data_IF_051316718734
#
_entry.id   IF_051316718734
#
_cell.length_a   1.000
_cell.length_b   1.000
_cell.length_c   1.000
_cell.angle_alpha   90.00
_cell.angle_beta   90.00
_cell.angle_gamma   90.00
#
_symmetry.space_group_name_H-M   'P 1'
#
loop_
_entity.id
_entity.type
_entity.pdbx_description
1 polymer ?
#
# COMPACT_ATOMS: atom_id res chain seq x y z
N UNK A 1 -5.75 5.61 29.95
CA UNK A 1 -4.14 5.46 29.38
C UNK A 1 -3.67 4.52 30.04
N UNK A 2 -4.18 3.66 29.45
CA UNK A 2 -2.85 1.99 29.91
C UNK A 2 -1.66 2.50 28.53
N UNK A 3 -0.36 2.63 29.28
CA UNK A 3 0.72 3.32 28.76
C UNK A 3 0.99 1.85 27.80
N UNK A 4 1.04 1.67 26.93
CA UNK A 4 1.39 0.43 26.18
C UNK A 4 2.66 0.16 26.31
N UNK A 5 3.38 -0.65 26.55
CA UNK A 5 4.69 -1.25 27.10
C UNK A 5 5.30 -1.08 25.79
N UNK A 6 6.92 -0.28 25.32
CA UNK A 6 7.18 -0.49 24.60
C UNK A 6 7.84 -1.56 23.85
N UNK A 7 7.01 -1.52 22.83
CA UNK A 7 7.37 -2.66 21.89
C UNK A 7 8.57 -3.06 21.44
N UNK A 8 9.37 -4.00 21.69
CA UNK A 8 10.94 -4.24 21.67
C UNK A 8 11.03 -5.21 20.02
N UNK A 9 9.69 -5.23 19.41
CA UNK A 9 9.96 -5.78 18.25
C UNK A 9 9.54 -4.84 16.98
N UNK A 10 10.82 -4.96 15.41
CA UNK A 10 10.56 -4.27 14.55
C UNK A 10 9.79 -4.91 13.66
N UNK A 11 9.24 -4.33 12.75
CA UNK A 11 8.23 -4.77 11.68
C UNK A 11 8.83 -4.35 10.25
N UNK A 12 9.02 -5.39 9.42
CA UNK A 12 9.16 -5.24 8.32
C UNK A 12 8.26 -5.83 7.67
N UNK A 13 7.40 -5.04 6.69
CA UNK A 13 6.68 -5.66 5.93
C UNK A 13 6.82 -4.74 4.58
N UNK A 14 6.35 -6.43 4.04
CA UNK A 14 6.47 -6.36 2.50
C UNK A 14 5.39 -6.53 1.78
N UNK A 15 4.94 -5.30 1.22
CA UNK A 15 3.73 -4.78 0.59
C UNK A 15 3.61 -5.22 -0.81
N UNK A 16 2.82 -6.43 -1.20
CA UNK A 16 2.58 -6.61 -2.70
C UNK A 16 1.70 -5.49 -3.54
N UNK A 17 1.47 -4.53 -3.05
CA UNK A 17 0.98 -3.67 -3.78
C UNK A 17 1.22 -2.17 -3.47
N UNK A 18 1.69 -1.28 -4.34
CA UNK A 18 2.05 0.11 -3.80
C UNK A 18 1.27 1.27 -2.64
N UNK A 19 0.28 0.52 -2.65
CA UNK A 19 -0.99 1.54 -1.96
C UNK A 19 -1.23 1.18 -0.54
N UNK A 20 -0.69 0.12 0.39
CA UNK A 20 -1.12 -0.91 0.96
C UNK A 20 -0.96 -0.03 2.61
N UNK A 21 -0.09 1.09 2.41
CA UNK A 21 0.18 1.67 3.45
C UNK A 21 -0.96 2.61 4.19
N UNK A 22 -1.87 2.90 3.64
CA UNK A 22 -2.44 3.98 4.09
C UNK A 22 -3.69 3.63 5.45
N UNK A 23 -3.44 2.95 5.98
CA UNK A 23 -3.84 2.66 7.31
C UNK A 23 -2.81 3.43 8.56
N UNK A 24 -1.78 3.27 8.38
CA UNK A 24 -0.76 3.67 9.47
C UNK A 24 -0.17 5.59 8.91
N UNK A 25 0.48 6.11 9.70
CA UNK A 25 1.17 7.24 9.56
C UNK A 25 2.31 7.35 10.49
N UNK A 26 3.47 8.09 10.42
CA UNK A 26 4.63 8.23 11.13
C UNK A 26 5.68 6.82 10.83
N UNK A 27 5.42 6.16 9.87
CA UNK A 27 6.12 4.92 9.29
C UNK A 27 6.66 5.22 8.02
N UNK A 28 7.98 4.66 7.72
CA UNK A 28 9.05 5.22 6.97
C UNK A 28 8.40 3.68 5.64
N UNK A 29 8.34 4.51 4.41
CA UNK A 29 8.28 3.38 3.01
C UNK A 29 9.25 3.52 2.16
N UNK A 30 10.01 2.21 2.26
CA UNK A 30 11.13 2.66 0.80
C UNK A 30 10.03 1.85 -0.53
N UNK A 31 10.64 2.91 -1.54
CA UNK A 31 9.99 2.88 -2.73
C UNK A 31 11.13 1.82 -4.04
N UNK A 32 12.28 2.13 -2.94
CA UNK A 32 13.97 1.11 -3.85
C UNK A 32 13.60 -0.15 -2.78
N UNK A 33 14.38 -1.06 -4.04
CA UNK A 33 14.29 -2.87 -3.15
C UNK A 33 15.84 -2.55 -2.60
N UNK A 34 16.76 -1.08 -2.70
CA UNK A 34 18.31 -1.37 -1.46
C UNK A 34 17.71 -1.65 -0.06
N UNK A 35 18.22 -2.91 0.28
CA UNK A 35 18.32 -3.61 1.92
C UNK A 35 18.61 -2.11 2.92
N UNK A 36 19.66 -1.13 1.92
CA UNK A 36 19.96 -0.30 2.93
C UNK A 36 18.95 0.41 3.46
N UNK A 37 17.78 0.64 2.96
CA UNK A 37 16.61 1.72 3.25
C UNK A 37 15.90 1.28 4.31
N UNK A 38 15.44 -0.18 4.11
CA UNK A 38 14.59 -0.71 5.64
C UNK A 38 15.91 -0.95 7.14
N UNK A 39 16.79 -1.21 6.34
CA UNK A 39 18.00 -1.45 7.36
C UNK A 39 18.17 -0.39 8.23
N UNK A 40 18.41 0.87 7.71
CA UNK A 40 18.35 2.36 8.12
C UNK A 40 17.22 2.28 9.20
N UNK A 41 16.07 2.01 8.72
CA UNK A 41 14.29 2.63 9.71
C UNK A 41 14.63 1.87 10.68
N UNK A 42 15.09 0.48 10.32
CA UNK A 42 14.84 -0.48 11.56
C UNK A 42 15.75 -0.84 12.23
N UNK A 43 17.07 0.00 12.24
CA UNK A 43 17.98 0.36 13.43
C UNK A 43 17.40 0.26 14.82
N UNK A 44 16.53 1.09 15.19
CA UNK A 44 15.72 1.23 16.89
C UNK A 44 14.95 0.02 16.96
N UNK A 45 14.33 -0.56 18.18
CA UNK A 45 13.59 -1.62 18.55
C UNK A 45 12.28 -0.45 18.49
N UNK A 46 11.29 -1.75 18.34
CA UNK A 46 9.94 -0.93 17.88
C UNK A 46 9.49 -0.01 16.74
N UNK A 47 10.80 0.01 15.58
CA UNK A 47 10.39 0.24 14.48
C UNK A 47 9.40 -0.37 13.40
N UNK A 48 9.01 0.11 12.31
CA UNK A 48 8.60 -0.30 10.88
C UNK A 48 8.88 0.30 10.00
N UNK A 49 9.07 -0.51 9.01
CA UNK A 49 9.60 -0.03 7.59
C UNK A 49 8.34 -1.19 6.78
N UNK A 50 8.05 0.22 5.94
CA UNK A 50 7.70 -1.22 4.40
C UNK A 50 8.24 -1.12 3.50
N UNK A 51 8.32 -2.14 2.50
CA UNK A 51 9.17 -2.06 1.20
C UNK A 51 8.17 -2.47 0.34
N UNK A 52 7.71 -1.73 -0.74
CA UNK A 52 7.27 -1.84 -1.78
C UNK A 52 7.73 -2.46 -2.52
N UNK A 53 7.29 -3.82 -2.36
CA UNK A 53 7.88 -5.26 -3.10
C UNK A 53 7.24 -4.82 -4.44
N UNK A 54 5.58 -4.70 -4.75
CA UNK A 54 5.00 -5.29 -5.77
C UNK A 54 4.55 -6.40 -6.26
N UNK A 55 4.80 -7.68 -5.39
CA UNK A 55 4.91 -9.12 -5.96
C UNK A 55 3.65 -9.32 -6.47
N UNK A 56 2.66 -8.71 -6.28
CA UNK A 56 1.12 -9.36 -6.95
C UNK A 56 1.29 -8.81 -9.04
N UNK A 57 2.07 -8.28 -9.08
CA UNK A 57 2.35 -7.85 -10.54
C UNK A 57 2.95 -8.86 -11.16
N UNK A 58 4.22 -9.67 -9.99
CA UNK A 58 4.92 -10.96 -10.69
C UNK A 58 4.24 -11.93 -10.99
N UNK A 59 4.98 -12.94 -11.81
CA UNK A 59 4.94 -14.36 -11.08
C UNK A 59 5.43 -15.34 -9.52
N UNK A 60 4.72 -16.41 -9.77
CA UNK A 60 4.83 -16.93 -8.14
C UNK A 60 6.47 -17.01 -7.69
N UNK A 61 7.11 -17.25 -9.09
CA UNK A 61 8.56 -17.77 -8.60
C UNK A 61 9.47 -16.05 -8.48
N UNK A 62 9.20 -15.43 -9.18
CA UNK A 62 9.78 -14.16 -8.86
C UNK A 62 9.27 -13.85 -7.94
N UNK A 63 8.11 -13.76 -7.09
CA UNK A 63 7.60 -13.08 -6.02
C UNK A 63 8.08 -13.62 -4.69
N UNK A 64 8.11 -14.94 -4.93
CA UNK A 64 8.83 -16.36 -4.37
C UNK A 64 10.58 -15.37 -4.10
N UNK A 65 11.32 -15.08 -5.03
CA UNK A 65 12.67 -14.62 -5.15
C UNK A 65 12.95 -13.30 -5.04
N UNK A 66 11.77 -12.49 -5.06
CA UNK A 66 12.26 -11.44 -4.46
C UNK A 66 11.89 -10.96 -3.28
N UNK A 67 10.90 -11.83 -2.48
CA UNK A 67 10.83 -11.86 -0.83
C UNK A 67 11.78 -12.52 0.18
N UNK A 68 12.46 -13.40 -0.76
CA UNK A 68 13.81 -13.79 -0.20
C UNK A 68 14.98 -12.85 -0.15
N UNK A 69 15.35 -12.50 -1.35
CA UNK A 69 16.38 -11.34 -1.63
C UNK A 69 16.28 -10.07 -0.95
N UNK A 70 14.79 -9.12 -0.77
CA UNK A 70 14.76 -8.09 0.42
C UNK A 70 14.75 -8.95 1.97
N UNK A 71 14.07 -9.82 2.39
CA UNK A 71 14.10 -10.07 3.71
C UNK A 71 15.98 -10.17 3.83
N UNK A 72 16.54 -11.40 2.84
CA UNK A 72 17.90 -11.74 3.20
C UNK A 72 19.13 -10.11 2.91
N UNK A 73 18.83 -9.43 2.42
CA UNK A 73 19.47 -8.19 2.30
C UNK A 73 18.96 -7.30 3.70
N UNK A 74 18.02 -7.32 4.33
CA UNK A 74 17.48 -6.73 5.53
C UNK A 74 18.43 -7.36 6.87
N UNK A 75 18.46 -8.44 6.64
CA UNK A 75 19.01 -9.68 7.72
C UNK A 75 20.73 -9.46 7.84
N UNK A 76 20.85 -9.51 6.74
CA UNK A 76 22.62 -9.10 5.96
C UNK A 76 23.08 -7.76 6.47
N UNK A 77 22.38 -7.04 6.16
CA UNK A 77 22.19 -5.66 6.24
C UNK A 77 22.48 -5.21 8.21
N UNK A 78 22.32 -6.13 9.14
CA UNK A 78 22.37 -6.17 9.90
C UNK A 78 21.00 -5.61 11.50
N UNK A 79 20.23 -5.99 10.47
CA UNK A 79 19.02 -6.18 11.40
C UNK A 79 18.60 -7.73 12.25
N UNK A 80 18.68 -7.50 13.25
CA UNK A 80 18.90 -9.16 13.88
C UNK A 80 17.03 -9.66 13.70
N UNK A 81 17.50 -11.53 13.21
CA UNK A 81 16.08 -11.99 13.32
C UNK A 81 15.46 -12.17 13.83
N UNK A 82 16.39 -12.25 15.43
CA UNK A 82 15.33 -12.11 16.68
C UNK A 82 14.98 -10.87 16.92
N UNK A 83 13.13 -11.00 16.61
CA UNK A 83 12.77 -9.91 17.73
C UNK A 83 11.91 -8.89 15.97
N UNK A 84 12.41 -9.53 14.66
CA UNK A 84 11.83 -9.24 13.72
C UNK A 84 10.43 -9.98 12.99
N UNK A 85 9.37 -9.26 13.51
CA UNK A 85 8.08 -9.41 12.61
C UNK A 85 7.99 -8.66 11.09
N UNK A 86 8.01 -10.01 10.28
CA UNK A 86 8.15 -9.94 8.94
C UNK A 86 6.28 -9.79 8.98
N UNK A 87 5.67 -9.09 8.10
CA UNK A 87 4.34 -8.90 7.48
C UNK A 87 4.77 -8.64 5.94
N UNK A 88 4.02 -10.15 5.23
CA UNK A 88 3.32 -10.11 4.05
C UNK A 88 1.88 -9.59 3.89
N UNK A 89 2.01 -8.12 3.44
CA UNK A 89 1.07 -7.53 3.18
C UNK A 89 0.42 -7.72 1.92
N UNK A 90 -1.16 -8.20 1.80
CA UNK A 90 -1.70 -8.70 1.28
C UNK A 90 -2.91 -7.64 0.61
N UNK A 91 -3.48 -8.19 -0.63
CA UNK A 91 -5.18 -7.51 -0.77
C UNK A 91 -6.41 -8.13 0.41
N UNK A 92 -6.93 -6.94 0.01
CA UNK A 92 -8.27 -7.46 1.46
C UNK A 92 -9.04 -8.35 0.62
N UNK A 93 -8.93 -8.29 -0.82
CA UNK A 93 -10.39 -9.55 -1.22
C UNK A 93 -9.46 -10.99 -1.80
N UNK A 94 -8.34 -11.36 -0.96
CA UNK A 94 -7.40 -12.15 -1.06
C UNK A 94 -7.10 -13.06 -2.23
N UNK A 95 -6.07 -11.89 -3.20
CA UNK A 95 -5.52 -12.04 -4.46
C UNK A 95 -4.26 -11.94 -3.84
N UNK A 96 -3.31 -12.65 -4.83
CA UNK A 96 -1.97 -12.41 -4.27
C UNK A 96 -1.47 -13.83 -4.16
N UNK A 97 -0.15 -13.79 -3.88
CA UNK A 97 0.54 -15.48 -3.74
C UNK A 97 0.75 -15.66 -2.38
N UNK A 98 -0.58 -15.97 -1.96
CA UNK A 98 -1.08 -15.91 0.02
C UNK A 98 -0.64 -17.20 0.02
N UNK A 99 0.06 -18.39 -0.24
CA UNK A 99 0.97 -18.66 0.13
C UNK A 99 2.46 -18.93 0.39
N UNK A 100 2.93 -18.64 -1.11
CA UNK A 100 3.78 -19.08 -1.56
C UNK A 100 5.06 -17.54 -0.78
N UNK A 101 4.56 -16.36 -0.79
CA UNK A 101 5.22 -15.49 0.11
C UNK A 101 5.38 -16.12 1.51
N UNK A 102 4.49 -16.11 2.84
CA UNK A 102 4.57 -16.09 3.66
C UNK A 102 5.88 -17.71 3.70
N UNK A 103 5.69 -18.88 3.32
CA UNK A 103 6.52 -19.67 2.75
C UNK A 103 7.76 -19.20 2.69
N UNK A 104 8.06 -17.99 2.20
CA UNK A 104 9.19 -18.16 1.09
C UNK A 104 10.10 -17.28 2.68
N UNK A 105 9.18 -16.10 3.03
CA UNK A 105 9.79 -15.54 4.61
C UNK A 105 10.12 -16.35 5.83
N UNK A 106 9.25 -17.43 6.11
CA UNK A 106 9.16 -18.76 6.64
C UNK A 106 11.10 -19.12 6.91
N UNK A 107 10.90 -19.78 5.57
CA UNK A 107 12.01 -20.22 5.09
C UNK A 107 13.46 -19.55 5.10
N UNK A 108 13.71 -18.19 4.99
CA UNK A 108 14.29 -17.04 4.94
C UNK A 108 15.08 -17.33 6.36
N UNK A 109 14.22 -16.80 7.26
CA UNK A 109 13.91 -16.82 8.62
C UNK A 109 14.76 -18.46 9.19
N UNK A 110 14.07 -19.54 8.84
CA UNK A 110 14.57 -20.76 9.09
C UNK A 110 16.20 -21.07 9.25
N UNK A 111 16.42 -20.40 7.76
CA UNK A 111 18.20 -20.47 7.26
C UNK A 111 19.24 -19.74 8.56
N UNK A 112 17.98 -18.35 9.09
CA UNK A 112 18.70 -17.69 10.37
C UNK A 112 18.77 -18.28 11.41
N UNK A 113 18.52 -19.61 11.45
CA UNK A 113 17.88 -20.06 12.78
C UNK A 113 16.18 -19.46 13.83
N UNK A 114 15.65 -19.16 13.03
CA UNK A 114 14.40 -18.79 13.54
C UNK A 114 13.09 -19.41 13.06
N UNK A 115 12.83 -20.35 13.60
CA UNK A 115 11.60 -21.03 13.31
C UNK A 115 10.24 -20.58 13.68
N UNK A 116 9.29 -20.41 12.45
CA UNK A 116 8.39 -19.65 12.19
C UNK A 116 7.23 -20.45 13.15
N UNK A 117 6.39 -20.07 14.10
CA UNK A 117 5.39 -20.91 14.73
C UNK A 117 4.40 -21.02 14.30
N UNK A 118 3.53 -19.61 13.67
CA UNK A 118 2.54 -19.33 12.61
C UNK A 118 2.55 -18.55 11.90
N UNK A 119 1.73 -18.73 10.84
CA UNK A 119 1.07 -17.91 10.00
C UNK A 119 -0.17 -17.09 10.30
N UNK A 120 0.03 -16.39 10.42
CA UNK A 120 -1.64 -15.04 10.62
C UNK A 120 -2.20 -14.98 9.72
N UNK A 121 -3.29 -15.38 9.09
CA UNK A 121 -3.82 -14.51 8.14
C UNK A 121 -5.19 -13.41 8.40
N UNK A 122 -5.04 -12.12 8.29
CA UNK A 122 -6.03 -11.10 8.75
C UNK A 122 -6.48 -10.29 7.82
N UNK A 123 -7.41 -10.75 6.44
CA UNK A 123 -7.38 -10.27 5.26
C UNK A 123 -8.34 -8.53 5.35
N UNK A 124 -8.78 -8.36 6.79
CA UNK A 124 -9.84 -7.08 7.21
C UNK A 124 -9.11 -6.44 6.23
N UNK A 125 -10.11 -5.24 5.82
CA UNK A 125 -10.11 -3.28 5.44
C UNK A 125 -11.08 -2.81 5.96
N UNK A 126 -11.47 -2.93 7.43
CA UNK A 126 -12.52 -2.34 7.94
C UNK A 126 -12.89 -0.53 7.23
N UNK A 127 -11.67 0.18 6.07
CA UNK A 127 -12.28 1.13 5.89
C UNK A 127 -12.63 1.11 4.94
N UNK A 128 -12.94 -0.44 4.33
CA UNK A 128 -12.97 -0.66 2.80
C UNK A 128 -14.36 -1.38 2.73
N UNK A 129 -15.02 -1.57 4.23
CA UNK A 129 -15.89 -2.72 4.57
C UNK A 129 -15.45 -4.56 4.17
N UNK A 130 -14.28 -4.50 3.77
CA UNK A 130 -14.12 -6.01 4.32
C UNK A 130 -13.52 -6.68 5.44
N UNK A 131 -13.88 -7.70 6.00
CA UNK A 131 -14.20 -7.98 7.25
C UNK A 131 -14.32 -9.55 7.41
N UNK A 132 -14.41 -10.62 8.50
CA UNK A 132 -14.31 -11.78 9.14
C UNK A 132 -15.45 -12.30 9.32
N UNK A 133 -15.84 -13.01 9.55
CA UNK A 133 -17.16 -13.11 10.45
C UNK A 133 -17.59 -15.08 10.56
N UNK A 134 -17.27 -15.58 11.61
CA UNK A 134 -17.36 -17.17 11.58
C UNK A 134 -16.70 -17.73 10.78
N UNK A 135 -15.54 -17.07 9.99
CA UNK A 135 -14.31 -17.68 9.40
C UNK A 135 -14.58 -17.34 7.92
N UNK A 136 -15.66 -16.57 7.50
CA UNK A 136 -16.00 -16.30 6.52
C UNK A 136 -15.62 -14.85 6.30
N UNK A 137 -15.19 -14.92 5.21
CA UNK A 137 -14.46 -13.67 4.43
C UNK A 137 -15.71 -12.77 3.84
N UNK A 138 -16.07 -11.49 4.10
CA UNK A 138 -17.05 -10.56 3.37
C UNK A 138 -16.90 -9.33 2.54
N UNK A 139 -16.85 -8.64 1.66
CA UNK A 139 -17.05 -7.23 1.42
C UNK A 139 -17.93 -6.50 1.23
N UNK A 140 -18.28 -5.13 1.81
CA UNK A 140 -19.68 -5.00 1.56
C UNK A 140 -19.77 -4.14 -0.36
N UNK A 141 -20.84 -5.20 -0.60
CA UNK A 141 -21.13 -4.56 -2.13
C UNK A 141 -22.54 -3.79 -2.21
N UNK A 142 -22.74 -2.55 -2.59
CA UNK A 142 -24.13 -1.56 -2.50
C UNK A 142 -24.48 -1.51 -1.27
N UNK A 143 -23.72 -1.44 -0.43
CA UNK A 143 -24.12 -1.76 1.65
C UNK A 143 -24.99 -2.92 1.87
N UNK A 144 -24.41 -3.86 1.53
CA UNK A 144 -24.78 -5.68 1.76
C UNK A 144 -23.51 -6.07 2.14
N UNK A 145 -23.53 -6.85 2.81
CA UNK A 145 -22.39 -8.28 2.76
C UNK A 145 -22.59 -8.85 2.27
N UNK A 146 -21.47 -9.24 1.12
CA UNK A 146 -21.09 -10.47 0.67
C UNK A 146 -20.24 -10.87 0.30
N UNK A 147 -20.37 -12.66 0.30
CA UNK A 147 -19.06 -13.46 0.80
C UNK A 147 -18.29 -12.74 -0.30
N UNK A 148 -16.94 -13.21 -0.39
CA UNK A 148 -15.91 -12.64 -1.16
C UNK A 148 -15.67 -13.19 -2.40
N UNK A 149 -16.13 -14.67 -2.13
CA UNK A 149 -16.19 -15.84 -3.54
C UNK A 149 -17.28 -15.82 -4.42
N UNK A 150 -18.21 -15.12 -4.04
CA UNK A 150 -19.81 -14.34 -4.96
C UNK A 150 -19.12 -12.84 -5.50
N UNK A 151 -18.25 -12.13 -4.97
CA UNK A 151 -17.86 -11.04 -5.82
C UNK A 151 -17.08 -11.15 -7.14
N UNK A 152 -17.39 -10.16 -7.68
CA UNK A 152 -15.72 -10.06 -9.28
C UNK A 152 -14.49 -10.38 -8.74
N UNK A 153 -13.68 -10.10 -7.21
CA UNK A 153 -12.60 -10.39 -7.24
C UNK A 153 -12.03 -12.10 -6.75
N UNK A 154 -13.05 -12.60 -6.92
CA UNK A 154 -12.97 -14.13 -6.91
C UNK A 154 -12.87 -14.75 -8.01
N UNK A 155 -13.19 -14.15 -9.34
CA UNK A 155 -13.37 -14.45 -10.56
C UNK A 155 -11.80 -13.88 -11.20
N UNK A 156 -11.20 -13.36 -10.92
CA UNK A 156 -9.41 -13.00 -11.11
C UNK A 156 -9.15 -13.74 -11.69
N UNK A 157 -8.26 -13.71 -13.51
CA UNK A 157 -7.78 -14.66 -13.91
C UNK A 157 -6.67 -15.27 -13.62
N UNK A 158 -5.86 -14.52 -12.40
CA UNK A 158 -4.64 -15.25 -11.94
C UNK A 158 -5.08 -15.81 -10.40
N UNK A 159 -5.45 -14.83 -9.98
CA UNK A 159 -5.85 -15.46 -8.42
C UNK A 159 -7.51 -15.87 -7.88
N UNK A 160 -7.90 -16.11 -8.97
CA UNK A 160 -9.02 -16.70 -8.61
C UNK A 160 -9.42 -17.74 -8.15
N UNK A 161 -10.40 -17.55 -7.46
CA UNK A 161 -11.21 -18.67 -6.06
C UNK A 161 -12.24 -18.67 -5.95
N UNK A 162 -12.51 -20.02 -4.82
CA UNK A 162 -13.95 -21.11 -4.57
C UNK A 162 -14.67 -20.34 -3.59
N UNK A 163 -13.47 -20.25 -2.18
CA UNK A 163 -14.09 -20.54 -0.87
C UNK A 163 -14.33 -18.78 -0.34
N UNK A 164 -15.15 -18.58 0.64
CA UNK A 164 -14.97 -17.00 1.38
C UNK A 164 -14.82 -17.90 2.50
N UNK A 165 -15.01 -18.85 3.47
CA UNK A 165 -14.14 -19.67 4.32
C UNK A 165 -13.01 -19.65 4.16
N UNK A 166 -11.74 -18.52 5.11
CA UNK A 166 -10.64 -18.67 5.20
C UNK A 166 -9.75 -20.30 5.22
N UNK A 167 -10.43 -20.60 6.14
CA UNK A 167 -9.47 -22.43 5.64
C UNK A 167 -9.35 -23.08 5.30
N UNK A 168 -10.89 -23.12 4.27
CA UNK A 168 -11.48 -23.74 2.91
C UNK A 168 -10.39 -22.77 1.48
N UNK A 169 -10.31 -21.67 2.09
CA UNK A 169 -9.48 -21.06 0.75
C UNK A 169 -8.28 -21.02 1.30
N UNK A 170 -7.51 -21.29 2.10
CA UNK A 170 -5.99 -22.08 2.51
C UNK A 170 -5.42 -23.36 2.23
N UNK A 171 -6.81 -23.78 2.12
CA UNK A 171 -6.58 -25.36 1.34
C UNK A 171 -6.37 -25.50 0.11
N UNK A 172 -7.77 -24.67 -0.43
CA UNK A 172 -7.65 -24.68 -2.47
C UNK A 172 -6.71 -24.05 -2.54
N UNK A 173 -5.72 -22.50 -2.06
CA UNK A 173 -5.06 -22.06 -2.73
C UNK A 173 -3.21 -22.84 -2.61
N UNK A 174 -3.71 -23.68 -1.75
CA UNK A 174 -2.27 -24.71 -1.10
C UNK A 174 -2.31 -25.91 -1.92
N UNK A 175 -3.14 -26.13 -2.81
CA UNK A 175 -3.68 -27.36 -3.58
C UNK A 175 -3.34 -28.61 -2.62
N UNK A 176 -4.03 -27.94 -0.95
CA UNK A 176 -4.55 -29.44 -0.48
C UNK A 176 -3.21 -29.37 0.33
N UNK A 177 -2.20 -28.65 0.75
CA UNK A 177 -1.12 -28.73 1.48
C UNK A 177 -1.04 -28.78 2.49
N UNK A 178 -2.37 -27.38 3.10
CA UNK A 178 -2.51 -26.86 4.12
C UNK A 178 -4.25 -27.23 4.58
N UNK A 179 -4.27 -28.30 5.41
CA UNK A 179 -5.82 -28.78 5.27
C UNK A 179 -6.71 -27.57 5.77
N UNK A 180 -8.00 -27.86 5.46
CA UNK A 180 -8.74 -26.80 6.68
C UNK A 180 -9.16 -27.01 7.92
N UNK A 181 -8.94 -28.44 8.26
CA UNK A 181 -8.86 -28.79 9.41
C UNK A 181 -7.63 -28.46 10.71
N UNK A 182 -6.86 -28.49 10.06
CA UNK A 182 -5.49 -27.92 10.66
C UNK A 182 -5.52 -27.11 10.75
N UNK A 183 -6.29 -25.90 9.92
CA UNK A 183 -5.83 -24.38 10.40
C UNK A 183 -6.82 -23.79 11.63
N UNK A 184 -5.92 -22.94 12.32
CA UNK A 184 -6.76 -22.36 14.10
C UNK A 184 -7.71 -21.36 13.58
N UNK A 185 -8.65 -21.12 14.48
CA UNK A 185 -9.38 -19.84 14.05
C UNK A 185 -9.28 -19.09 15.62
N UNK A 186 -9.00 -17.52 14.83
CA UNK A 186 -9.63 -16.78 16.57
C UNK A 186 -11.09 -16.44 16.38
N UNK A 187 -11.85 -16.90 16.82
CA UNK A 187 -13.48 -16.44 16.16
C UNK A 187 -13.43 -15.40 17.31
N UNK A 188 -14.19 -14.73 16.97
CA UNK A 188 -15.11 -13.00 17.25
C UNK A 188 -15.20 -13.38 19.10
N UNK A 189 -15.54 -14.74 19.48
CA UNK A 189 -15.72 -14.85 20.48
C UNK A 189 -14.42 -14.84 21.86
N UNK A 190 -13.75 -15.90 21.10
CA UNK A 190 -12.26 -16.03 21.63
C UNK A 190 -11.37 -14.46 22.05
N UNK A 191 -11.38 -13.96 21.15
CA UNK A 191 -10.87 -12.33 20.75
C UNK A 191 -11.71 -11.41 22.00
N UNK A 192 -13.06 -11.65 22.02
CA UNK A 192 -13.67 -10.32 22.58
C UNK A 192 -13.47 -11.11 24.13
N UNK A 193 -13.31 -12.60 24.25
CA UNK A 193 -12.64 -12.51 25.75
C UNK A 193 -11.26 -11.93 26.08
N UNK A 194 -10.66 -11.65 25.63
CA UNK A 194 -9.41 -10.84 25.61
C UNK A 194 -8.17 -11.82 25.31
N UNK A 195 -6.81 -10.95 25.55
CA UNK A 195 -5.73 -11.35 24.73
C UNK A 195 -4.90 -12.46 25.56
N UNK A 196 -5.75 -12.55 26.66
CA UNK A 196 -5.64 -14.19 27.69
C UNK A 196 -5.90 -14.87 27.01
N UNK A 197 -7.10 -15.26 26.44
CA UNK A 197 -7.87 -16.60 25.49
C UNK A 197 -7.20 -16.40 24.59
N UNK A 198 -6.65 -15.67 23.95
CA UNK A 198 -5.79 -15.91 22.26
C UNK A 198 -4.69 -16.34 22.97
N UNK A 199 -3.71 -15.68 23.69
CA UNK A 199 -2.31 -16.21 24.49
C UNK A 199 -2.62 -18.19 24.50
N UNK A 200 -3.61 -18.12 25.26
CA UNK A 200 -3.92 -19.81 24.93
C UNK A 200 -4.14 -20.62 23.60
N UNK A 201 -4.53 -19.65 23.30
CA UNK A 201 -5.14 -20.65 22.02
C UNK A 201 -3.69 -20.41 20.78
N UNK A 202 -2.99 -19.54 20.92
CA UNK A 202 -1.89 -19.20 19.77
C UNK A 202 -0.55 -19.73 20.50
N UNK A 203 -0.89 -20.11 22.18
CA UNK A 203 0.54 -21.26 22.49
C UNK A 203 0.44 -22.48 21.73
N UNK A 204 -0.84 -23.02 21.50
CA UNK A 204 -1.08 -24.44 20.80
C UNK A 204 -0.22 -24.30 19.19
N UNK A 205 -0.22 -23.62 18.34
CA UNK A 205 0.33 -22.81 17.43
C UNK A 205 1.74 -23.18 16.93
N UNK A 206 2.26 -24.31 16.26
CA UNK A 206 3.86 -24.50 16.12
C UNK A 206 4.10 -25.14 14.66
N UNK A 207 5.38 -25.14 14.54
CA UNK A 207 5.44 -25.86 13.10
C UNK A 207 4.74 -25.18 11.96
N UNK A 208 4.85 -23.84 11.76
CA UNK A 208 4.34 -22.59 10.92
C UNK A 208 2.71 -23.20 10.80
N UNK A 209 2.08 -23.66 12.05
CA UNK A 209 0.63 -23.37 11.85
C UNK A 209 -0.29 -22.40 11.17
N UNK A 210 -1.07 -22.56 10.16
CA UNK A 210 -2.21 -21.35 9.75
C UNK A 210 -3.02 -20.71 10.98
N UNK A 211 -3.00 -19.82 11.20
CA UNK A 211 -4.33 -19.02 12.33
C UNK A 211 -5.35 -18.28 11.06
N UNK A 212 -6.40 -17.91 11.30
CA UNK A 212 -7.32 -17.30 10.61
C UNK A 212 -7.88 -16.22 11.77
N UNK A 213 -7.88 -15.00 10.96
CA UNK A 213 -8.62 -14.15 12.04
C UNK A 213 -10.28 -13.52 11.58
N UNK A 214 -10.55 -13.60 13.05
CA UNK A 214 -11.95 -13.07 12.83
C UNK A 214 -11.78 -11.79 12.98
N UNK A 215 -12.71 -10.42 12.55
CA UNK A 215 -12.43 -9.46 12.68
C UNK A 215 -13.30 -8.64 12.10
N UNK A 216 -14.20 -7.42 12.73
CA UNK A 216 -15.46 -6.94 12.19
C UNK A 216 -15.43 -5.49 12.67
N UNK A 217 -14.38 -5.09 13.87
CA UNK A 217 -14.38 -3.50 14.21
C UNK A 217 -12.18 -3.86 14.43
N UNK A 218 -12.25 -2.36 14.79
CA UNK A 218 -10.87 -2.73 15.17
C UNK A 218 -10.28 -2.94 16.23
N UNK A 219 -11.18 -2.94 17.92
CA UNK A 219 -11.10 -3.43 19.30
C UNK A 219 -10.52 -4.96 18.69
N UNK A 220 -11.13 -5.53 17.86
CA UNK A 220 -11.04 -7.13 17.39
C UNK A 220 -9.51 -7.07 17.09
N UNK A 221 -9.00 -6.49 16.30
CA UNK A 221 -7.62 -6.65 15.47
C UNK A 221 -6.87 -5.75 16.63
N UNK A 222 -7.01 -4.85 17.45
CA UNK A 222 -6.24 -4.08 18.79
C UNK A 222 -5.49 -5.99 19.88
N UNK A 223 -6.62 -6.38 19.88
CA UNK A 223 -6.47 -7.73 20.59
C UNK A 223 -5.68 -8.64 20.31
N UNK A 224 -5.87 -8.91 19.17
CA UNK A 224 -5.23 -9.96 18.88
C UNK A 224 -3.44 -9.54 18.65
N UNK A 225 -3.08 -8.17 18.17
CA UNK A 225 -2.04 -7.83 17.98
C UNK A 225 -1.19 -7.40 19.46
N UNK A 226 -1.99 -6.64 20.27
CA UNK A 226 -1.68 -7.28 21.68
C UNK A 226 -1.05 -8.40 22.43
N UNK A 227 -2.16 -10.07 21.91
CA UNK A 227 -2.15 -11.13 21.87
C UNK A 227 -1.09 -12.12 21.72
N UNK A 228 -0.36 -11.11 20.11
CA UNK A 228 1.08 -11.65 19.38
C UNK A 228 2.02 -11.06 20.01
N UNK A 229 1.88 -9.61 20.31
CA UNK A 229 3.05 -8.82 20.97
C UNK A 229 3.71 -9.98 22.12
N UNK A 230 2.34 -10.46 22.88
CA UNK A 230 2.82 -10.57 24.27
C UNK A 230 3.43 -12.26 23.61
N UNK A 231 2.91 -12.71 22.89
CA UNK A 231 4.05 -14.38 22.93
C UNK A 231 5.14 -13.83 21.97
N UNK A 232 4.96 -13.00 21.39
CA UNK A 232 6.30 -12.46 20.29
C UNK A 232 7.35 -11.99 21.65
N UNK A 233 7.25 -10.98 22.88
CA UNK A 233 8.28 -11.26 23.96
C UNK A 233 8.68 -11.85 24.78
N UNK A 234 7.77 -13.38 24.73
CA UNK A 234 8.22 -15.16 25.36
C UNK A 234 8.70 -15.45 24.20
N UNK A 235 9.61 -15.10 23.10
CA UNK A 235 10.10 -15.35 21.61
C UNK A 235 9.96 -16.59 20.66
N UNK A 236 8.48 -16.14 21.04
CA UNK A 236 7.70 -16.65 19.70
C UNK A 236 7.67 -16.00 18.25
N UNK A 237 7.39 -16.91 17.13
CA UNK A 237 7.62 -16.32 15.62
C UNK A 237 6.54 -15.76 14.71
N UNK A 238 6.13 -14.94 14.78
CA UNK A 238 4.96 -15.18 13.55
C UNK A 238 5.19 -14.61 12.34
N UNK A 239 4.82 -14.67 11.66
CA UNK A 239 4.46 -14.56 10.11
C UNK A 239 3.49 -13.82 9.58
N UNK A 240 3.16 -12.62 9.55
CA UNK A 240 1.64 -11.72 9.06
C UNK A 240 1.21 -11.84 8.17
N UNK A 241 -0.05 -12.66 7.37
CA UNK A 241 -0.05 -12.24 5.82
C UNK A 241 -1.26 -11.42 6.53
N UNK A 242 -1.83 -10.02 6.16
CA UNK A 242 -2.62 -9.56 6.13
C UNK A 242 -3.36 -8.22 5.30
N UNK A 243 -4.02 -7.78 5.55
CA UNK A 243 -4.86 -6.39 4.72
C UNK A 243 -4.28 -4.89 5.86
N UNK A 244 -4.48 -3.93 5.17
CA UNK A 244 -4.35 -2.73 5.57
C UNK A 244 -4.54 -2.30 7.03
N UNK A 245 -5.28 -2.63 7.43
CA UNK A 245 -6.40 -2.31 8.76
C UNK A 245 -5.71 -3.05 10.19
N UNK A 246 -4.81 -4.21 9.64
CA UNK A 246 -4.24 -5.05 10.48
C UNK A 246 -2.91 -4.67 10.63
N UNK A 247 -2.12 -4.19 10.21
CA UNK A 247 -1.08 -3.34 10.38
C UNK A 247 -0.78 -2.11 11.38
N UNK A 248 -1.86 -1.06 11.40
CA UNK A 248 -2.12 -0.32 12.23
C UNK A 248 -1.72 -0.94 14.06
N UNK A 249 -2.60 -1.03 14.37
CA UNK A 249 -2.44 -2.29 15.94
C UNK A 249 -1.27 -3.15 15.30
N UNK A 250 -0.46 -3.25 14.52
CA UNK A 250 0.72 -4.19 14.79
C UNK A 250 1.86 -3.13 14.87
N UNK A 251 1.72 -1.79 14.34
CA UNK A 251 2.68 -0.82 14.65
C UNK A 251 2.49 -0.23 16.02
N UNK A 252 1.37 -0.65 16.51
CA UNK A 252 0.76 0.05 17.99
C UNK A 252 0.27 1.04 17.81
N UNK A 253 -0.20 1.66 17.07
CA UNK A 253 -1.32 3.38 16.36
C UNK A 253 -2.42 2.28 16.56
N UNK A 254 -3.56 3.75 17.12
CA UNK A 254 -4.81 3.33 17.80
C UNK A 254 -5.33 5.13 16.63
N UNK A 255 -6.63 4.39 16.38
CA UNK A 255 -6.58 5.25 15.72
C UNK A 255 -6.13 5.68 14.42
N UNK A 256 -7.51 6.49 13.18
CA UNK A 256 -6.40 7.08 12.16
C UNK A 256 -5.97 8.19 12.27
N UNK A 257 -4.88 8.68 11.97
CA UNK A 257 -4.15 10.10 11.80
C UNK A 257 -4.57 10.64 10.42
N UNK A 258 -6.07 11.53 10.58
CA UNK A 258 -6.37 12.31 9.46
C UNK A 258 -5.69 13.72 9.38
N UNK A 259 -5.18 13.97 8.00
CA UNK A 259 -4.94 15.33 8.09
C UNK A 259 -5.25 16.25 8.09
N UNK A 260 -5.38 17.83 8.34
CA UNK A 260 -5.92 18.84 7.86
C UNK A 260 -4.79 19.86 7.43
N UNK A 261 -4.82 21.13 6.59
CA UNK A 261 -4.17 21.62 5.94
C UNK A 261 -3.31 22.58 6.97
N UNK A 262 -3.54 22.45 8.31
CA UNK A 262 -2.57 23.32 8.82
C UNK A 262 -1.22 21.56 9.42
N UNK A 263 -1.40 20.56 9.46
CA UNK A 263 -0.75 19.87 10.09
C UNK A 263 0.13 19.67 8.55
N UNK A 264 -0.01 19.96 7.17
CA UNK A 264 0.75 19.53 5.96
C UNK A 264 1.84 20.82 6.04
N UNK A 265 2.77 20.06 6.12
CA UNK A 265 3.86 21.56 5.88
C UNK A 265 4.64 21.39 4.16
N UNK A 266 4.30 22.89 3.89
CA UNK A 266 5.29 23.18 2.50
C UNK A 266 6.64 23.61 2.79
N UNK A 267 7.39 23.05 2.45
CA UNK A 267 8.97 23.94 3.02
C UNK A 267 8.77 24.46 1.67
N UNK A 268 10.22 25.55 2.29
CA UNK A 268 10.23 27.17 2.30
C UNK A 268 11.31 26.53 0.69
N UNK A 269 10.61 27.51 -0.46
CA UNK A 269 11.84 27.25 -1.70
C UNK A 269 10.76 26.80 -2.61
N UNK A 270 9.90 25.92 -2.00
CA UNK A 270 8.41 25.13 -3.41
C UNK A 270 7.64 26.75 -3.66
N UNK A 271 7.16 26.21 -4.93
CA UNK A 271 6.01 27.51 -5.47
C UNK A 271 4.80 27.01 -4.61
N UNK A 272 3.79 28.06 -5.07
CA UNK A 272 2.85 28.26 -4.23
C UNK A 272 1.94 27.37 -4.98
N UNK A 273 1.88 26.38 -5.98
CA UNK A 273 0.85 26.21 -6.86
C UNK A 273 1.33 24.27 -6.91
N UNK A 274 0.57 23.49 -7.21
CA UNK A 274 0.93 22.22 -6.79
C UNK A 274 0.62 21.32 -8.44
N UNK A 275 1.01 19.82 -8.10
CA UNK A 275 0.79 19.40 -9.64
C UNK A 275 -0.30 18.34 -9.08
N UNK A 276 -1.37 17.49 -10.31
CA UNK A 276 -2.01 16.70 -10.12
C UNK A 276 -1.60 15.86 -10.90
N UNK A 277 -0.91 14.58 -11.04
CA UNK A 277 -1.10 13.53 -12.05
C UNK A 277 -1.92 12.54 -12.31
N UNK A 278 -2.56 12.19 -13.73
CA UNK A 278 -3.82 11.32 -13.55
C UNK A 278 -3.21 10.59 -15.05
N UNK A 279 -2.58 9.31 -14.79
CA UNK A 279 -1.97 8.67 -15.43
C UNK A 279 -3.40 7.40 -16.32
N UNK A 280 -4.16 7.29 -15.58
CA UNK A 280 -5.14 6.19 -15.78
C UNK A 280 -6.56 6.63 -16.36
N UNK A 281 -6.54 5.35 -17.17
CA UNK A 281 -7.62 5.61 -18.06
C UNK A 281 -9.32 4.65 -17.22
N UNK A 282 -9.26 4.40 -15.89
CA UNK A 282 -9.84 3.38 -14.94
C UNK A 282 -11.31 4.72 -14.92
N UNK A 283 -12.75 3.98 -14.77
CA UNK A 283 -13.78 4.66 -15.23
C UNK A 283 -14.10 5.58 -13.73
N UNK A 284 -13.48 5.21 -12.58
CA UNK A 284 -13.38 6.36 -11.12
C UNK A 284 -12.47 6.99 -11.43
N UNK A 285 -11.34 6.80 -11.63
CA UNK A 285 -10.43 8.49 -12.01
C UNK A 285 -10.44 9.16 -12.98
N UNK A 286 -11.72 8.84 -13.98
CA UNK A 286 -11.91 9.64 -15.37
C UNK A 286 -13.60 10.38 -14.10
N UNK A 287 -14.12 10.44 -13.74
CA UNK A 287 -15.47 10.73 -13.09
C UNK A 287 -14.73 11.74 -12.16
N UNK A 288 -13.66 10.90 -11.35
CA UNK A 288 -12.92 12.47 -10.44
C UNK A 288 -12.58 13.28 -11.34
N UNK A 289 -11.55 12.78 -12.17
CA UNK A 289 -11.05 14.28 -13.14
C UNK A 289 -11.75 15.42 -13.46
N UNK A 290 -12.68 14.77 -14.02
CA UNK A 290 -13.82 15.82 -14.41
C UNK A 290 -14.79 16.54 -13.39
N UNK A 291 -14.59 15.68 -12.75
CA UNK A 291 -15.40 16.45 -11.08
C UNK A 291 -14.09 17.71 -10.57
N UNK A 292 -12.92 17.18 -11.21
CA UNK A 292 -11.94 18.67 -10.87
C UNK A 292 -12.12 19.86 -12.14
N UNK A 293 -12.01 19.66 -13.02
CA UNK A 293 -11.72 20.10 -14.66
C UNK A 293 -13.16 20.85 -14.32
N UNK A 294 -14.03 20.54 -13.97
CA UNK A 294 -15.85 21.47 -13.51
C UNK A 294 -15.34 22.49 -12.72
N UNK A 295 -14.50 22.06 -11.77
CA UNK A 295 -14.65 23.47 -10.50
C UNK A 295 -13.85 24.41 -11.23
N UNK A 296 -12.98 24.03 -12.26
CA UNK A 296 -12.45 25.45 -13.05
C UNK A 296 -11.36 25.87 -12.26
N UNK A 297 -10.68 25.36 -10.91
CA UNK A 297 -9.29 25.75 -10.46
C UNK A 297 -8.11 25.58 -10.74
N UNK A 298 -8.20 24.41 -11.44
CA UNK A 298 -6.54 23.71 -12.11
C UNK A 298 -6.56 24.31 -13.47
N UNK A 299 -5.27 24.67 -13.96
CA UNK A 299 -4.84 24.36 -15.35
C UNK A 299 -4.62 22.60 -15.99
N UNK A 300 -5.13 23.27 -16.80
CA UNK A 300 -5.47 21.62 -17.92
C UNK A 300 -3.98 21.75 -18.79
N UNK A 301 -3.50 20.30 -18.55
CA UNK A 301 -2.16 20.05 -19.79
C UNK A 301 -2.27 18.54 -20.15
N UNK A 302 -2.75 18.39 -21.23
CA UNK A 302 -2.79 16.86 -22.02
C UNK A 302 -1.52 16.24 -22.34
N UNK A 303 -0.90 15.68 -21.99
CA UNK A 303 -0.27 14.24 -22.54
C UNK A 303 -0.66 13.65 -23.88
N UNK A 304 -0.86 13.94 -24.95
CA UNK A 304 -1.50 13.49 -26.04
C UNK A 304 -1.26 12.00 -26.87
N UNK A 305 -1.13 11.01 -25.93
CA UNK A 305 -0.95 9.53 -26.45
C UNK A 305 -0.48 9.07 -27.86
N UNK A 306 -1.20 9.83 -28.42
CA UNK A 306 -0.77 9.34 -30.05
C UNK A 306 0.65 10.01 -30.24
N UNK A 307 1.16 11.41 -30.28
CA UNK A 307 1.94 11.88 -29.59
C UNK A 307 3.26 11.02 -29.25
N UNK A 308 3.14 10.30 -27.79
CA UNK A 308 3.65 9.28 -27.44
C UNK A 308 4.13 8.11 -27.97
N UNK A 309 3.22 7.48 -28.78
CA UNK A 309 3.49 6.32 -29.85
C UNK A 309 4.01 6.66 -30.86
N UNK A 310 4.77 7.80 -31.28
CA UNK A 310 5.24 7.79 -32.87
C UNK A 310 6.56 8.79 -32.59
N UNK A 311 7.41 8.99 -33.59
CA UNK A 311 8.38 10.10 -33.28
C UNK A 311 8.16 11.80 -32.93
N UNK A 312 7.51 11.87 -32.47
CA UNK A 312 7.02 13.45 -32.06
C UNK A 312 7.01 13.23 -30.73
N UNK A 313 6.99 11.95 -29.73
CA UNK A 313 7.48 11.75 -28.96
C UNK A 313 8.23 12.67 -27.75
N UNK A 314 9.35 12.74 -28.29
CA UNK A 314 10.49 13.32 -27.09
C UNK A 314 9.89 15.20 -27.52
N UNK A 315 10.09 15.76 -28.30
CA UNK A 315 9.49 17.17 -28.71
C UNK A 315 8.26 17.49 -27.80
N UNK A 316 6.89 16.23 -28.14
CA UNK A 316 6.00 16.37 -27.43
C UNK A 316 6.17 16.78 -25.77
N UNK A 317 6.85 15.68 -25.37
CA UNK A 317 6.67 15.45 -23.71
C UNK A 317 8.06 16.72 -23.03
N UNK A 318 8.90 17.04 -23.73
CA UNK A 318 9.51 18.88 -24.24
C UNK A 318 9.00 19.69 -23.93
N UNK A 319 7.52 19.73 -24.78
CA UNK A 319 6.92 20.84 -24.49
C UNK A 319 5.87 20.94 -23.45
N UNK A 320 4.84 19.62 -23.55
CA UNK A 320 4.17 19.32 -21.74
C UNK A 320 4.86 19.37 -20.73
N UNK A 321 6.01 19.53 -20.51
CA UNK A 321 7.03 19.35 -19.44
C UNK A 321 7.22 20.90 -19.35
N UNK A 322 7.67 21.85 -20.33
CA UNK A 322 7.94 23.14 -20.22
C UNK A 322 6.32 24.01 -19.76
N UNK A 323 5.47 23.59 -20.57
CA UNK A 323 4.17 24.30 -20.74
C UNK A 323 3.60 24.13 -18.72
N UNK A 324 3.56 23.11 -18.15
CA UNK A 324 3.46 22.86 -16.75
C UNK A 324 4.29 23.21 -15.83
N UNK A 325 5.77 23.86 -16.21
CA UNK A 325 6.50 24.45 -15.01
C UNK A 325 6.21 25.86 -15.24
N UNK A 326 5.67 26.09 -16.50
CA UNK A 326 5.59 27.82 -16.67
C UNK A 326 4.09 28.06 -16.37
N UNK A 327 3.07 26.99 -16.20
CA UNK A 327 1.55 26.89 -15.41
C UNK A 327 2.00 27.34 -14.02
N UNK A 328 2.64 26.59 -13.19
CA UNK A 328 2.83 26.10 -11.64
C UNK A 328 3.52 27.10 -11.25
N UNK A 329 3.56 28.86 -11.62
CA UNK A 329 4.49 29.92 -11.37
C UNK A 329 2.70 30.70 -11.23
N UNK A 330 2.11 30.06 -11.51
CA UNK A 330 0.74 30.79 -11.20
C UNK A 330 -0.70 30.39 -11.21
N UNK A 331 -0.65 28.87 -11.07
CA UNK A 331 -1.63 27.87 -11.13
C UNK A 331 -1.66 26.57 -10.87
N UNK A 332 -2.68 25.97 -9.72
CA UNK A 332 -2.26 24.15 -9.78
C UNK A 332 -2.76 24.00 -11.07
N UNK A 333 -1.96 22.59 -11.26
CA UNK A 333 -2.01 21.96 -12.51
C UNK A 333 -2.50 20.81 -12.42
N UNK A 334 -3.25 20.60 -13.73
CA UNK A 334 -3.33 19.16 -13.75
C UNK A 334 -3.17 18.23 -14.75
N UNK A 335 -2.01 17.32 -15.06
CA UNK A 335 -1.00 16.36 -16.35
C UNK A 335 -2.34 15.57 -16.36
N UNK A 336 -2.86 15.21 -17.17
CA UNK A 336 -3.53 13.82 -17.51
C UNK A 336 -3.37 13.45 -18.65
N UNK A 337 -3.40 11.87 -19.60
CA UNK A 337 -3.08 11.64 -20.71
C UNK A 337 -4.58 11.69 -21.33
N UNK A 338 -4.57 12.04 -22.66
CA UNK A 338 -5.69 11.63 -23.84
C UNK A 338 -6.70 10.60 -23.74
N UNK A 339 -7.96 10.87 -23.42
CA UNK A 339 -8.87 9.84 -23.08
C UNK A 339 -9.39 8.58 -24.14
N UNK A 340 -8.90 9.08 -25.35
CA UNK A 340 -8.99 8.02 -26.66
C UNK A 340 -8.15 6.89 -26.33
N UNK A 341 -8.82 5.81 -25.96
CA UNK A 341 -7.98 4.38 -25.55
C UNK A 341 -7.89 3.74 -27.00
N UNK A 342 -6.19 4.45 -26.87
CA UNK A 342 -5.68 3.26 -27.82
C UNK A 342 -5.30 1.91 -27.65
N UNK A 343 -6.73 1.05 -27.98
CA UNK A 343 -5.92 -0.32 -27.86
C UNK A 343 -5.99 -1.20 -28.73
N UNK A 344 -5.57 -2.41 -29.39
CA UNK A 344 -4.98 -3.15 -30.02
C UNK A 344 -5.72 -4.63 -29.56
N UNK A 345 -6.37 -5.24 -30.40
CA UNK A 345 -6.57 -6.40 -30.11
C UNK A 345 -5.62 -7.50 -29.74
N UNK A 346 -4.23 -7.27 -29.76
CA UNK A 346 -3.63 -8.09 -28.88
C UNK A 346 -2.71 -7.53 -27.76
N UNK A 347 -2.84 -8.37 -26.47
CA UNK A 347 -2.42 -8.08 -25.50
C UNK A 347 -1.07 -7.90 -25.22
N UNK A 348 -0.40 -8.24 -26.10
CA UNK A 348 1.09 -7.75 -25.75
C UNK A 348 1.42 -6.63 -25.97
N UNK A 349 0.50 -6.09 -27.53
CA UNK A 349 0.96 -4.76 -28.07
C UNK A 349 0.14 -3.52 -26.78
N UNK A 350 -0.86 -4.18 -26.38
CA UNK A 350 -2.12 -3.02 -25.69
C UNK A 350 -0.82 -3.07 -24.20
N UNK A 351 -0.28 -4.28 -23.83
CA UNK A 351 0.60 -3.72 -22.34
C UNK A 351 2.09 -2.69 -23.04
N UNK A 352 2.16 -3.11 -24.26
CA UNK A 352 3.60 -2.07 -24.41
C UNK A 352 2.92 -0.74 -24.40
N UNK A 353 2.07 -0.71 -24.79
CA UNK A 353 1.21 1.25 -24.88
C UNK A 353 1.05 1.62 -23.44
N UNK A 354 0.24 0.46 -22.99
CA UNK A 354 0.32 1.15 -21.45
C UNK A 354 1.67 1.64 -20.79
N UNK A 355 2.63 0.67 -21.35
CA UNK A 355 4.02 0.90 -20.50
C UNK A 355 4.81 2.20 -21.36
N UNK A 356 4.33 2.57 -22.28
CA UNK A 356 4.78 3.42 -23.26
C UNK A 356 4.02 4.76 -22.51
N UNK A 357 2.80 5.02 -22.29
CA UNK A 357 2.20 6.04 -21.82
C UNK A 357 2.36 6.33 -20.65
N UNK A 358 2.62 5.03 -19.49
CA UNK A 358 2.77 5.57 -18.18
C UNK A 358 5.12 5.82 -18.15
N UNK A 359 5.21 4.96 -19.20
CA UNK A 359 6.92 6.10 -19.07
C UNK A 359 6.94 7.70 -19.36
N UNK A 360 6.34 8.09 -20.21
CA UNK A 360 5.56 9.03 -20.56
C UNK A 360 5.51 10.00 -19.32
N UNK A 361 4.16 9.95 -18.62
CA UNK A 361 4.19 10.10 -17.68
C UNK A 361 5.10 10.87 -16.58
N UNK A 362 5.80 9.63 -16.38
CA UNK A 362 7.02 9.59 -15.30
C UNK A 362 7.92 10.59 -15.87
N UNK A 363 8.36 10.33 -17.12
CA UNK A 363 9.08 11.88 -17.71
C UNK A 363 8.84 12.74 -17.66
N UNK A 364 7.78 13.40 -18.14
CA UNK A 364 6.70 14.21 -17.88
C UNK A 364 7.23 14.96 -16.37
N UNK A 365 6.42 14.20 -15.23
CA UNK A 365 6.84 14.79 -13.92
C UNK A 365 8.78 14.54 -13.88
N UNK A 366 9.13 13.79 -14.40
CA UNK A 366 10.93 14.05 -13.90
C UNK A 366 11.38 15.35 -14.42
N UNK A 367 11.40 16.01 -15.75
CA UNK A 367 11.51 16.88 -15.82
C UNK A 367 10.46 18.25 -15.06
N UNK A 368 9.45 17.81 -14.62
CA UNK A 368 8.82 18.91 -13.89
C UNK A 368 9.16 19.06 -12.17
N UNK A 369 9.32 18.08 -12.29
CA UNK A 369 10.27 18.36 -10.40
C UNK A 369 10.70 19.27 -10.35
N UNK A 370 11.82 20.14 -10.86
CA UNK A 370 12.85 20.99 -11.07
C UNK A 370 12.52 22.46 -10.62
N UNK A 371 10.81 22.48 -10.83
CA UNK A 371 10.11 23.45 -10.77
C UNK A 371 9.38 23.47 -9.45
N UNK A 372 9.88 22.44 -8.25
CA UNK A 372 10.09 22.09 -7.12
C UNK A 372 8.27 23.11 -6.89
N UNK A 373 7.26 22.14 -7.03
CA UNK A 373 5.81 22.25 -7.02
C UNK A 373 5.54 22.01 -5.90
N UNK A 374 3.93 22.82 -5.09
CA UNK A 374 4.09 22.96 -3.63
C UNK A 374 3.70 21.24 -3.02
N UNK A 375 3.05 20.48 -3.71
CA UNK A 375 2.61 19.46 -3.47
C UNK A 375 2.61 18.47 -4.38
N UNK A 376 2.30 17.24 -4.87
CA UNK A 376 2.25 16.59 -5.79
C UNK A 376 0.87 15.65 -5.65
N UNK A 377 0.44 15.24 -6.18
CA UNK A 377 -1.18 14.27 -6.01
C UNK A 377 -0.82 13.41 -7.53
N UNK A 378 -0.75 11.79 -6.95
CA UNK A 378 -0.63 11.23 -7.87
C UNK A 378 -1.99 10.12 -7.72
N UNK A 379 -2.54 9.95 -9.18
CA UNK A 379 -4.04 9.00 -9.04
C UNK A 379 -3.61 7.62 -9.91
N UNK A 380 -4.23 6.56 -9.10
CA UNK A 380 -3.92 5.48 -9.29
C UNK A 380 -3.04 4.95 -8.97
N UNK A 381 -3.18 3.28 -8.26
CA UNK A 381 -2.15 2.54 -7.55
C UNK A 381 -0.98 2.38 -8.31
N UNK A 382 -0.59 2.43 -9.74
CA UNK A 382 0.24 2.11 -10.49
C UNK A 382 1.14 3.17 -10.86
N UNK A 383 0.15 4.17 -11.21
CA UNK A 383 0.35 5.93 -11.29
C UNK A 383 1.35 6.63 -9.85
N UNK A 384 0.48 6.45 -8.76
CA UNK A 384 1.62 6.71 -7.48
C UNK A 384 2.81 6.24 -7.05
N UNK A 385 2.97 4.97 -7.99
CA UNK A 385 3.97 4.39 -7.21
C UNK A 385 5.16 4.88 -8.35
N UNK A 386 5.40 4.75 -9.66
CA UNK A 386 6.07 5.35 -10.89
C UNK A 386 6.43 6.78 -10.82
N UNK A 387 5.38 7.74 -10.34
CA UNK A 387 5.25 9.05 -10.64
C UNK A 387 6.36 9.51 -8.86
N UNK A 388 6.17 8.69 -8.40
CA UNK A 388 7.02 8.76 -6.99
C UNK A 388 8.50 7.92 -6.81
N UNK A 389 8.55 6.41 -7.46
CA UNK A 389 10.15 6.42 -7.65
C UNK A 389 10.62 6.85 -8.79
N UNK A 390 10.11 7.00 -10.06
CA UNK A 390 10.66 6.86 -11.43
C UNK A 390 10.59 8.33 -11.88
N UNK A 391 9.60 9.15 -11.47
CA UNK A 391 9.37 10.53 -11.99
C UNK A 391 9.50 11.41 -11.09
N UNK A 392 9.68 11.51 -9.39
CA UNK A 392 10.24 12.01 -8.42
C UNK A 392 11.23 11.43 -7.46
N UNK A 393 11.85 10.48 -8.54
CA UNK A 393 12.91 9.94 -7.49
C UNK A 393 13.04 9.87 -5.97
N UNK A 394 11.74 9.31 -5.73
CA UNK A 394 12.15 9.08 -4.37
C UNK A 394 11.95 7.78 -3.90
N UNK A 395 13.10 7.41 -3.08
CA UNK A 395 13.63 6.12 -2.54
C UNK A 395 12.87 5.89 -1.60
N UNK A 396 12.65 6.96 -0.39
CA UNK A 396 12.10 6.48 0.96
C UNK A 396 11.32 7.61 1.12
N UNK A 397 10.22 7.72 1.67
CA UNK A 397 9.36 8.54 2.45
C UNK A 397 8.72 7.88 3.73
N UNK A 398 8.21 9.21 4.21
CA UNK A 398 7.14 8.78 5.59
C UNK A 398 5.72 8.92 5.27
N UNK A 399 4.45 7.93 5.76
CA UNK A 399 3.56 8.11 5.77
C UNK A 399 3.34 9.07 6.86
N UNK A 400 2.77 10.43 6.30
CA UNK A 400 2.18 11.64 7.65
C UNK A 400 0.99 11.48 8.22
N UNK A 401 -0.09 10.92 7.47
CA UNK A 401 -1.33 10.73 7.63
C UNK A 401 -2.11 10.30 5.89
N UNK A 402 -3.05 10.07 6.64
CA UNK A 402 -4.21 10.07 5.44
C UNK A 402 -5.35 10.97 5.22
N UNK A 403 -6.12 11.51 4.55
CA UNK A 403 -6.88 12.61 3.79
C UNK A 403 -8.39 12.06 4.81
N UNK A 404 -8.65 10.55 4.45
CA UNK A 404 -9.82 9.59 5.66
C UNK A 404 -9.17 8.86 6.20
N UNK A 405 -9.45 8.35 7.12
CA UNK A 405 -9.77 6.96 7.87
C UNK A 405 -9.71 6.17 7.15
N UNK A 406 -7.99 5.55 6.89
CA UNK A 406 -7.97 4.51 6.44
C UNK A 406 -7.50 4.56 5.03
N UNK A 407 -7.29 5.96 4.10
CA UNK A 407 -8.04 5.95 2.79
C UNK A 407 -6.99 7.28 2.15
N UNK A 408 -5.94 7.39 1.34
CA UNK A 408 -5.40 8.17 0.61
C UNK A 408 -4.34 8.60 1.45
N UNK A 409 -3.13 8.30 1.57
CA UNK A 409 -2.11 8.76 2.18
C UNK A 409 -1.33 9.57 1.62
N UNK A 410 -1.25 10.75 3.07
CA UNK A 410 0.07 11.89 2.34
C UNK A 410 0.94 11.29 2.99
N UNK A 411 2.17 11.91 1.95
CA UNK A 411 4.00 10.92 2.12
C UNK A 411 4.86 12.03 2.25
N UNK A 412 5.99 12.26 3.06
CA UNK A 412 6.39 13.30 3.07
C UNK A 412 8.04 12.82 2.42
N UNK A 413 8.95 13.10 1.65
CA UNK A 413 10.27 12.43 0.97
C UNK A 413 11.61 12.71 1.94
N UNK A 414 11.67 11.39 2.17
CA UNK A 414 12.73 11.47 3.11
C UNK A 414 14.28 11.30 2.22
N UNK A 415 14.21 10.74 1.07
CA UNK A 415 15.21 10.09 0.40
C UNK A 415 14.95 10.47 -0.97
N UNK A 416 14.97 11.46 -1.21
CA UNK A 416 15.25 11.97 -3.06
C UNK A 416 16.08 13.15 -3.13
N UNK A 417 15.79 13.21 -4.55
CA UNK A 417 17.00 14.41 -5.40
C UNK A 417 16.30 15.68 -4.37
N UNK A 418 17.39 16.52 -4.07
CA UNK A 418 17.30 17.82 -3.43
C UNK A 418 16.01 18.75 -3.74
N UNK A 419 15.40 18.83 -4.69
CA UNK A 419 14.39 19.09 -5.66
C UNK A 419 12.94 18.20 -5.13
N UNK A 420 12.83 17.38 -4.69
CA UNK A 420 11.69 16.96 -4.19
C UNK A 420 12.13 16.48 -2.27
N UNK A 421 13.00 16.44 -1.92
CA UNK A 421 13.32 16.16 -0.62
C UNK A 421 12.17 17.34 0.06
N UNK A 422 11.01 16.53 1.00
CA UNK A 422 10.44 17.29 2.00
C UNK A 422 8.99 17.27 1.63
N UNK A 423 8.84 17.04 -0.11
CA UNK A 423 7.86 17.15 -0.81
C UNK A 423 6.18 16.72 -0.47
N UNK A 424 5.30 16.91 -0.04
CA UNK A 424 3.87 16.83 0.06
C UNK A 424 4.02 15.68 -1.21
N UNK A 425 3.35 14.55 -0.99
CA UNK A 425 3.17 13.52 -2.26
C UNK A 425 1.87 12.84 -1.40
N UNK A 426 0.90 12.80 -1.99
CA UNK A 426 -0.45 12.58 -2.12
C UNK A 426 -0.17 10.73 -3.47
N UNK A 427 -0.28 9.78 -2.67
CA UNK A 427 -0.76 8.04 -2.98
C UNK A 427 -2.65 8.55 -2.79
N UNK A 428 -2.82 8.53 -3.74
CA UNK A 428 -4.61 7.99 -4.43
C UNK A 428 -4.66 6.70 -4.87
N UNK A 429 -5.09 6.17 -4.45
CA UNK A 429 -5.57 4.71 -5.04
C UNK A 429 -6.60 4.76 -6.03
N UNK A 430 -6.48 4.40 -7.21
CA UNK A 430 -7.33 3.86 -8.46
C UNK A 430 -8.84 3.69 -8.17
N UNK A 431 -9.17 3.31 -6.92
CA UNK A 431 -10.42 2.59 -6.76
C UNK A 431 -11.38 3.47 -5.32
N UNK A 432 -10.86 4.45 -4.28
CA UNK A 432 -10.96 4.81 -3.72
C UNK A 432 -11.33 6.19 -3.38
N UNK A 433 -12.89 6.64 -2.76
CA UNK A 433 -13.60 7.42 -2.62
C UNK A 433 -14.43 8.44 -3.65
N UNK A 434 -15.31 8.93 -3.42
CA UNK A 434 -16.45 9.52 -4.04
C UNK A 434 -15.62 10.71 -5.06
N UNK A 435 -17.27 10.72 -6.08
CA UNK A 435 -16.89 11.81 -7.48
C UNK A 435 -16.05 12.68 -6.73
N UNK A 436 -16.07 13.14 -5.89
CA UNK A 436 -15.44 14.86 -5.59
C UNK A 436 -14.13 14.55 -4.66
N UNK A 437 -13.50 13.44 -4.00
CA UNK A 437 -12.57 12.97 -3.43
C UNK A 437 -11.15 13.49 -3.91
N UNK A 438 -10.98 13.37 -5.02
CA UNK A 438 -10.02 14.27 -5.50
C UNK A 438 -9.27 15.77 -5.53
N UNK A 439 -11.12 16.25 -5.74
CA UNK A 439 -11.41 17.81 -5.53
C UNK A 439 -10.85 18.39 -4.38
N UNK A 440 -11.57 17.20 -3.29
CA UNK A 440 -11.24 17.51 -1.46
C UNK A 440 -10.13 17.17 -1.61
N UNK A 441 -9.23 16.63 -1.90
CA UNK A 441 -7.94 16.21 -1.47
C UNK A 441 -7.14 17.59 -1.90
N UNK A 442 -7.16 18.74 -3.22
CA UNK A 442 -6.47 19.64 -3.65
C UNK A 442 -7.12 20.54 -2.69
N UNK A 443 -8.16 20.94 -2.49
CA UNK A 443 -8.98 21.92 -1.71
C UNK A 443 -7.45 21.89 -0.36
N UNK A 444 -7.89 20.84 0.13
CA UNK A 444 -7.03 20.76 1.46
C UNK A 444 -5.15 20.98 1.47
N UNK A 445 -5.01 20.52 0.13
CA UNK A 445 -3.39 21.26 -0.21
C UNK A 445 -3.16 22.56 -0.38
N UNK A 446 -4.30 23.24 -1.12
CA UNK A 446 -4.19 24.56 -1.56
C UNK A 446 -4.38 25.48 0.05
N UNK A 447 -5.43 25.13 0.68
CA UNK A 447 -5.28 25.46 2.22
C UNK A 447 -4.08 25.41 2.70
N UNK A 448 -3.64 24.43 2.87
CA UNK A 448 -1.77 24.02 3.42
C UNK A 448 -1.12 24.99 2.90
N UNK A 449 -1.13 25.41 1.79
CA UNK A 449 -0.01 26.63 1.18
C UNK A 449 -1.10 27.80 1.73
N UNK A 450 -1.91 28.21 1.56
CA UNK A 450 -2.62 29.55 1.92
C UNK A 450 -2.43 29.43 3.16
N UNK A 451 -1.94 28.57 4.20
CA UNK A 451 -1.73 29.15 5.78
C UNK A 451 -0.30 28.89 5.85
N UNK A 452 0.67 28.84 5.03
CA UNK A 452 2.51 28.80 5.09
C UNK A 452 2.41 30.76 5.23
#
# INVERSE_FOLDING_TARGET
MTATSPSYRRLLILDDDPTGSQCVAGIDVAFDLDPALPVGVLEQPGSACFVLTNTRALDEQEAVALNRRVLAGVLDGGVPASGLHVVSRSDSTLRGHVIAEPVAIADELAARGIDVDAFVLCPAMLEAGRFTEGDVHYATVGGEAVEVAETDFARDATFGFTSSDLRAFLEERSGGAVRAADVLSLSLEDIRAGAGRLREILSGARDRRWVVVNATEYEDLEVVAEAMAALEAEGRTFVTRCAPSFVRPLVGQQGARVVDPASITIPVGRLDHGLVVVGSHVGLTTTQLRAVQRRGTLAEVEIHVPSVLDERREQHLAGVAAQVAETLRSSDCVVFTSRDLVRTDDPTESLAIARSVSDAVVEVVRRVREAKPAWVVAKGGITSHEVAENGLGIRRARVEGQFWPGQVSLFSAQEAPDEVLGAPYVVFPGNVGGEQALADVIDVLTAAVAAR
#
